data_IF_485044105736
#
_entry.id   IF_485044105736
#
_cell.length_a   1.000
_cell.length_b   1.000
_cell.length_c   1.000
_cell.angle_alpha   90.00
_cell.angle_beta   90.00
_cell.angle_gamma   90.00
#
_symmetry.space_group_name_H-M   'P 1'
#
loop_
_entity.id
_entity.type
_entity.pdbx_description
1 polymer ?
#
# COMPACT_ATOMS: atom_id res chain seq x y z
N UNK A 1 -19.22 3.06 -38.20
CA UNK A 1 -19.84 3.82 -36.85
C UNK A 1 -21.14 4.13 -37.36
N UNK A 2 -21.70 3.91 -38.49
CA UNK A 2 -23.06 4.29 -38.29
C UNK A 2 -24.23 3.08 -37.62
N UNK A 3 -24.06 2.17 -37.15
CA UNK A 3 -24.65 1.32 -36.76
C UNK A 3 -25.10 1.29 -34.99
N UNK A 4 -24.28 2.12 -34.38
CA UNK A 4 -24.67 2.42 -32.81
C UNK A 4 -25.69 3.58 -32.77
N UNK A 5 -25.56 4.57 -33.55
CA UNK A 5 -26.57 5.70 -33.48
C UNK A 5 -28.14 5.50 -33.97
N UNK A 6 -28.32 4.28 -34.47
CA UNK A 6 -29.51 3.43 -35.06
C UNK A 6 -30.36 3.50 -33.92
N UNK A 7 -29.98 2.80 -32.80
CA UNK A 7 -30.54 2.19 -31.73
C UNK A 7 -30.26 2.65 -30.07
N UNK A 8 -30.22 4.12 -30.44
CA UNK A 8 -30.07 4.94 -29.19
C UNK A 8 -31.99 4.69 -28.50
N UNK A 9 -32.64 4.73 -28.94
CA UNK A 9 -33.77 5.49 -28.93
C UNK A 9 -34.47 3.98 -28.39
N UNK A 10 -34.19 3.02 -28.43
CA UNK A 10 -34.30 1.32 -27.84
C UNK A 10 -33.90 1.00 -26.96
N UNK A 11 -35.10 1.21 -25.51
CA UNK A 11 -34.33 0.66 -24.46
C UNK A 11 -33.82 -0.37 -24.16
N UNK A 12 -34.17 -1.81 -25.02
CA UNK A 12 -33.85 -3.12 -24.70
C UNK A 12 -32.20 -3.09 -25.44
N UNK A 13 -32.27 -2.43 -26.30
CA UNK A 13 -30.62 -1.65 -26.86
C UNK A 13 -29.69 -1.17 -26.08
N UNK A 14 -30.59 -0.12 -25.37
CA UNK A 14 -29.54 0.18 -24.28
C UNK A 14 -29.18 -0.78 -23.17
N UNK A 15 -29.83 -1.60 -22.82
CA UNK A 15 -29.90 -2.66 -21.77
C UNK A 15 -29.06 -3.70 -22.06
N UNK A 16 -28.63 -4.15 -23.21
CA UNK A 16 -28.15 -4.99 -23.75
C UNK A 16 -26.63 -5.17 -23.40
N UNK A 17 -26.09 -6.53 -23.17
CA UNK A 17 -24.88 -6.81 -23.07
C UNK A 17 -24.27 -6.13 -24.07
N UNK A 18 -23.38 -5.66 -24.00
CA UNK A 18 -21.86 -4.70 -25.30
C UNK A 18 -20.98 -6.06 -25.59
N UNK A 19 -21.05 -6.76 -26.64
CA UNK A 19 -19.89 -7.32 -27.25
C UNK A 19 -18.54 -6.92 -25.94
N UNK A 20 -18.07 -7.24 -25.11
CA UNK A 20 -16.37 -7.07 -24.65
C UNK A 20 -15.60 -7.45 -25.25
N UNK A 21 -14.85 -6.93 -25.78
CA UNK A 21 -13.42 -7.36 -26.43
C UNK A 21 -12.30 -6.80 -25.76
N UNK A 22 -11.27 -7.69 -25.38
CA UNK A 22 -10.34 -7.35 -23.89
C UNK A 22 -8.94 -6.95 -24.18
N UNK A 23 -8.66 -5.83 -24.01
CA UNK A 23 -7.65 -4.83 -24.28
C UNK A 23 -6.78 -5.56 -23.63
N UNK A 24 -5.32 -6.03 -24.83
CA UNK A 24 -4.62 -6.55 -23.76
C UNK A 24 -3.76 -5.77 -22.55
N UNK A 25 -2.82 -5.99 -21.76
CA UNK A 25 -2.10 -5.58 -20.73
C UNK A 25 -0.72 -5.25 -21.46
N UNK A 26 -0.96 -3.92 -20.97
CA UNK A 26 0.82 -3.56 -21.21
C UNK A 26 1.62 -3.99 -20.71
N UNK A 27 1.52 -4.24 -19.72
CA UNK A 27 2.50 -4.92 -18.70
C UNK A 27 2.29 -6.79 -18.21
N UNK A 28 3.33 -7.48 -18.61
CA UNK A 28 3.13 -8.75 -17.52
C UNK A 28 3.42 -8.58 -16.45
N UNK A 29 2.90 -9.31 -15.50
CA UNK A 29 3.08 -9.44 -13.75
C UNK A 29 4.66 -9.43 -13.50
N UNK A 30 5.13 -10.32 -14.25
CA UNK A 30 6.66 -10.21 -13.87
C UNK A 30 7.17 -8.92 -14.32
N UNK A 31 7.45 -8.24 -15.52
CA UNK A 31 7.91 -7.06 -15.98
C UNK A 31 7.54 -5.90 -14.84
N UNK A 32 6.49 -6.09 -14.38
CA UNK A 32 5.68 -5.22 -13.76
C UNK A 32 6.15 -5.06 -12.20
N UNK A 33 6.79 -6.58 -12.19
CA UNK A 33 7.32 -6.87 -10.25
C UNK A 33 8.58 -6.34 -10.19
N UNK A 34 9.22 -6.52 -11.72
CA UNK A 34 10.50 -5.64 -11.57
C UNK A 34 10.95 -4.30 -11.67
N UNK A 35 9.96 -3.47 -12.39
CA UNK A 35 9.84 -2.07 -12.30
C UNK A 35 9.33 -1.46 -10.59
N UNK A 36 8.80 -2.42 -10.03
CA UNK A 36 8.26 -2.20 -8.64
C UNK A 36 9.43 -1.90 -7.69
N UNK A 37 10.46 -3.19 -7.97
CA UNK A 37 11.31 -4.05 -7.19
C UNK A 37 12.81 -2.54 -7.30
N UNK A 38 12.67 -2.00 -8.47
CA UNK A 38 13.59 -0.86 -8.35
C UNK A 38 13.22 0.08 -7.80
N UNK A 39 11.87 0.75 -7.78
CA UNK A 39 11.77 1.97 -7.35
C UNK A 39 12.00 1.74 -5.69
N UNK A 40 12.50 2.81 -5.21
CA UNK A 40 13.36 3.00 -4.01
C UNK A 40 11.70 2.50 -2.39
N UNK A 41 11.90 2.52 -1.92
CA UNK A 41 10.79 1.77 -0.82
C UNK A 41 10.09 3.16 -0.28
N UNK A 42 10.74 4.24 -0.12
CA UNK A 42 10.20 5.42 0.21
C UNK A 42 9.22 6.15 -0.78
N UNK A 43 9.40 5.87 -2.12
CA UNK A 43 8.43 5.77 -2.68
C UNK A 43 7.04 4.78 -3.26
N UNK A 44 7.37 3.52 -2.71
CA UNK A 44 6.56 2.36 -2.97
C UNK A 44 5.09 2.63 -1.67
N UNK A 45 5.54 3.91 -0.75
CA UNK A 45 4.41 4.23 0.15
C UNK A 45 3.00 4.63 -0.49
N UNK A 46 3.12 5.46 -0.79
CA UNK A 46 1.62 5.51 -2.01
C UNK A 46 1.94 5.32 -3.14
N UNK A 47 -0.10 5.03 -3.72
CA UNK A 47 0.17 4.96 -5.00
C UNK A 47 0.21 6.39 -5.54
N UNK A 48 0.69 7.19 -5.29
CA UNK A 48 1.02 8.72 -5.81
C UNK A 48 2.14 9.41 -6.18
N UNK A 49 3.08 8.68 -5.26
CA UNK A 49 4.49 8.11 -4.95
C UNK A 49 5.07 7.74 -6.12
N UNK A 50 4.35 6.31 -6.75
CA UNK A 50 4.86 5.09 -6.66
C UNK A 50 4.37 5.61 -8.66
N UNK A 51 3.12 6.34 -8.74
CA UNK A 51 2.98 7.01 -9.89
C UNK A 51 3.83 7.90 -10.35
N UNK A 52 4.67 8.60 -9.38
CA UNK A 52 5.97 9.56 -9.75
C UNK A 52 7.14 8.84 -10.28
N UNK A 53 7.06 7.71 -9.40
CA UNK A 53 8.43 6.72 -10.15
C UNK A 53 8.21 6.09 -10.93
N UNK A 54 7.36 5.41 -11.26
CA UNK A 54 7.05 4.49 -12.56
C UNK A 54 6.75 4.89 -13.71
N UNK A 55 6.12 6.42 -13.46
CA UNK A 55 5.03 6.66 -14.72
C UNK A 55 3.89 5.94 -14.64
N UNK A 56 3.20 5.20 -14.26
CA UNK A 56 2.51 4.25 -14.42
C UNK A 56 0.92 4.64 -13.29
N UNK A 57 0.08 5.10 -14.58
CA UNK A 57 -0.95 5.68 -13.55
C UNK A 57 -1.90 5.06 -13.13
N UNK A 58 -2.36 6.06 -11.70
CA UNK A 58 -2.86 5.40 -10.07
C UNK A 58 -4.10 4.48 -10.50
N UNK A 59 -5.00 4.67 -11.58
CA UNK A 59 -5.98 3.76 -12.16
C UNK A 59 -5.76 2.54 -12.31
N UNK A 60 -4.51 2.55 -12.94
CA UNK A 60 -3.66 1.11 -13.20
C UNK A 60 -3.17 0.30 -12.25
N UNK A 61 -2.42 1.23 -11.02
CA UNK A 61 -2.08 0.80 -9.94
C UNK A 61 -2.89 0.23 -9.41
N UNK A 62 -4.26 0.56 -8.86
CA UNK A 62 -5.72 0.26 -8.63
C UNK A 62 -6.14 -1.08 -8.77
N UNK A 63 -6.17 -0.88 -10.11
CA UNK A 63 -6.43 -2.42 -10.91
C UNK A 63 -5.34 -3.46 -10.42
N UNK A 64 -4.09 -3.29 -10.30
CA UNK A 64 -3.16 -4.05 -9.85
C UNK A 64 -3.00 -5.11 -8.79
N UNK A 65 -3.76 -3.78 -7.75
CA UNK A 65 -3.95 -4.17 -5.98
C UNK A 65 -5.47 -5.00 -6.51
N UNK A 66 -6.70 -4.46 -6.90
CA UNK A 66 -7.79 -5.46 -6.80
C UNK A 66 -7.57 -7.14 -7.65
N UNK A 67 -6.51 -6.96 -8.44
CA UNK A 67 -6.07 -8.18 -9.15
C UNK A 67 -5.18 -9.31 -8.32
N UNK A 68 -4.56 -8.36 -7.07
CA UNK A 68 -3.89 -9.07 -6.47
C UNK A 68 -2.26 -9.45 -6.87
N UNK A 69 -1.92 -8.51 -7.97
CA UNK A 69 -0.61 -8.48 -8.62
C UNK A 69 0.17 -7.68 -8.05
N UNK A 70 0.02 -6.63 -7.06
CA UNK A 70 0.60 -5.29 -6.09
C UNK A 70 0.01 -5.89 -4.97
N UNK A 71 0.26 -5.96 -3.71
CA UNK A 71 0.05 -6.48 -1.99
C UNK A 71 0.16 -4.82 -1.95
N UNK A 72 -1.24 -4.42 -1.02
CA UNK A 72 -0.75 -3.15 -0.24
C UNK A 72 -0.03 -3.87 0.54
N UNK A 73 0.90 -3.02 1.01
CA UNK A 73 1.55 -2.86 2.57
C UNK A 73 0.99 -2.00 3.51
N UNK A 74 0.72 -2.30 5.06
CA UNK A 74 0.29 -1.50 5.95
C UNK A 74 1.64 -2.03 7.10
N UNK A 75 2.06 -0.87 7.07
CA UNK A 75 3.02 -0.90 8.59
C UNK A 75 2.20 -0.65 9.82
N UNK A 76 2.13 -1.36 10.51
CA UNK A 76 1.58 -1.55 12.17
C UNK A 76 2.42 -1.01 12.59
N UNK A 77 2.91 0.19 12.64
CA UNK A 77 4.03 0.81 13.85
C UNK A 77 3.50 0.83 15.23
N UNK A 78 4.09 0.86 16.39
CA UNK A 78 3.42 0.73 17.53
C UNK A 78 3.40 2.02 18.20
N UNK A 79 2.16 2.39 18.50
CA UNK A 79 1.98 3.96 18.94
C UNK A 79 3.52 4.81 19.25
N UNK A 80 3.19 5.80 18.59
CA UNK A 80 4.63 6.62 18.95
C UNK A 80 4.45 5.89 20.68
N UNK A 81 6.00 6.13 21.55
CA UNK A 81 6.16 6.15 22.20
C UNK A 81 6.62 7.70 23.24
N UNK A 82 5.33 7.75 23.80
CA UNK A 82 5.81 9.40 24.27
C UNK A 82 6.20 9.19 25.34
N UNK A 83 6.64 10.53 25.76
CA UNK A 83 7.53 10.31 27.32
C UNK A 83 7.06 9.30 28.24
N UNK A 84 5.46 9.53 28.74
CA UNK A 84 5.06 8.64 29.80
C UNK A 84 5.17 7.26 29.30
N UNK A 85 5.13 6.97 27.86
CA UNK A 85 5.18 5.27 27.73
C UNK A 85 6.59 5.09 28.00
N UNK A 86 7.70 5.86 27.56
CA UNK A 86 9.02 5.64 27.77
C UNK A 86 9.21 5.76 29.31
N UNK A 87 8.67 5.97 30.41
CA UNK A 87 9.11 5.97 31.83
C UNK A 87 8.74 5.08 32.43
N UNK A 88 7.24 4.75 32.23
CA UNK A 88 6.28 3.18 32.35
C UNK A 88 7.19 2.28 32.13
N UNK A 89 8.05 2.23 31.11
CA UNK A 89 8.31 0.74 30.57
C UNK A 89 9.92 1.04 31.31
N UNK A 90 10.66 2.03 31.70
CA UNK A 90 12.01 2.12 32.43
C UNK A 90 11.96 1.93 33.43
N UNK A 91 10.42 2.26 34.39
CA UNK A 91 10.18 1.56 35.82
C UNK A 91 9.80 0.13 35.72
N UNK A 92 8.85 -0.17 34.81
CA UNK A 92 9.06 -1.52 34.26
C UNK A 92 10.25 -2.99 34.52
N UNK A 93 11.27 -2.19 33.57
CA UNK A 93 12.49 -2.84 33.51
C UNK A 93 13.25 -3.18 34.74
N UNK A 94 13.70 -1.41 34.94
CA UNK A 94 14.02 -1.41 36.72
C UNK A 94 13.28 -2.56 37.72
N UNK A 95 12.20 -2.55 37.83
CA UNK A 95 11.68 -3.64 38.60
C UNK A 95 11.79 -5.12 38.67
N UNK A 96 12.47 -5.49 37.68
CA UNK A 96 12.84 -6.85 37.30
C UNK A 96 14.06 -6.71 37.20
N UNK A 97 14.71 -5.74 37.39
CA UNK A 97 16.55 -6.51 37.37
C UNK A 97 17.06 -6.45 38.70
N UNK A 98 17.27 -8.04 38.81
CA UNK A 98 17.53 -8.70 40.68
C UNK A 98 18.94 -8.16 40.72
N UNK A 99 19.80 -7.17 39.91
CA UNK A 99 20.76 -7.00 40.32
C UNK A 99 21.32 -5.57 40.10
N UNK A 100 22.04 -5.24 41.51
CA UNK A 100 22.65 -3.91 41.09
C UNK A 100 23.09 -3.43 39.97
N UNK A 101 22.63 -2.56 39.09
CA UNK A 101 23.98 -2.24 38.01
C UNK A 101 25.09 -1.45 38.73
N UNK A 102 25.66 -1.96 39.31
CA UNK A 102 27.35 -1.82 39.82
C UNK A 102 26.84 -1.33 41.66
N UNK A 103 28.66 -1.05 42.11
CA UNK A 103 27.57 -0.93 44.04
C UNK A 103 27.88 0.60 43.81
N UNK A 104 27.13 1.60 42.96
CA UNK A 104 26.60 2.74 43.08
C UNK A 104 25.44 3.09 44.44
N UNK A 105 25.76 2.85 45.50
CA UNK A 105 24.75 3.55 46.73
C UNK A 105 24.95 5.49 46.40
N UNK A 106 23.95 5.53 46.14
CA UNK A 106 23.70 7.05 45.91
C UNK A 106 22.69 7.32 47.39
N UNK A 107 23.50 7.87 48.31
CA UNK A 107 23.42 8.25 49.71
C UNK A 107 22.32 9.47 49.46
N UNK A 108 21.14 9.22 50.34
CA UNK A 108 20.10 9.87 50.53
C UNK A 108 20.36 11.30 50.50
#
# INVERSE_FOLDING_TARGET
MKEIVKHRDDPRALIAKRKYSPRAKKYTGQEFAQIVVAVPLAQRQTLRALEEATSIPIGTLHRYIRSKLLRRYISRVKPKLTPDHKNRRLAWALGHVERPLGNLCYKT
#
